data_IF_993689944312
#
_entry.id   IF_993689944312
#
_cell.length_a   1.000
_cell.length_b   1.000
_cell.length_c   1.000
_cell.angle_alpha   90.00
_cell.angle_beta   90.00
_cell.angle_gamma   90.00
#
_symmetry.space_group_name_H-M   'P 1'
#
loop_
_entity.id
_entity.type
_entity.pdbx_description
1 polymer ?
#
# COMPACT_ATOMS: atom_id res chain seq x y z
N UNK A 1 6.03 10.02 -18.00
CA UNK A 1 5.99 10.83 -17.43
C UNK A 1 6.71 11.01 -16.05
N UNK A 2 7.67 11.85 -15.75
CA UNK A 2 8.02 11.89 -14.40
C UNK A 2 7.30 12.60 -13.50
N UNK A 3 6.74 11.88 -12.85
CA UNK A 3 5.90 12.56 -11.79
C UNK A 3 6.85 13.69 -10.67
N UNK A 4 6.65 14.50 -10.14
CA UNK A 4 7.07 15.67 -9.92
C UNK A 4 7.46 15.02 -7.96
N UNK A 5 8.48 15.00 -7.85
CA UNK A 5 8.42 14.08 -6.70
C UNK A 5 8.93 15.53 -5.08
N UNK A 6 8.19 15.34 -4.52
CA UNK A 6 8.36 17.09 -2.91
C UNK A 6 9.07 15.61 -2.22
N UNK A 7 10.15 16.12 -2.22
CA UNK A 7 11.29 15.07 -0.88
C UNK A 7 10.91 15.94 0.32
N UNK A 8 10.36 17.00 1.06
CA UNK A 8 10.29 17.05 2.27
C UNK A 8 8.60 15.80 2.55
N UNK A 9 7.68 16.50 1.42
CA UNK A 9 6.94 15.21 1.54
C UNK A 9 6.95 14.14 2.04
N UNK A 10 7.71 13.47 1.09
CA UNK A 10 8.30 12.22 1.15
C UNK A 10 8.67 11.55 2.38
N UNK A 11 9.25 13.25 3.36
CA UNK A 11 9.97 11.95 4.73
C UNK A 11 8.71 12.63 5.70
N UNK A 12 7.48 13.58 5.61
CA UNK A 12 7.24 14.23 6.64
C UNK A 12 5.35 13.47 6.75
N UNK A 13 4.96 13.41 5.47
CA UNK A 13 3.90 12.76 5.11
C UNK A 13 3.67 11.43 4.84
N UNK A 14 3.24 10.80 5.22
CA UNK A 14 3.04 9.52 5.48
C UNK A 14 2.30 9.03 4.42
N UNK A 15 1.29 9.73 4.00
CA UNK A 15 0.37 9.50 2.83
C UNK A 15 0.56 9.67 1.30
N UNK A 16 1.70 10.82 1.20
CA UNK A 16 2.19 11.16 0.03
C UNK A 16 3.25 10.16 -0.07
N UNK A 17 4.26 9.66 0.64
CA UNK A 17 4.86 8.67 0.40
C UNK A 17 3.99 7.12 0.62
N UNK A 18 2.50 6.72 1.00
CA UNK A 18 1.95 5.59 0.18
C UNK A 18 1.67 5.56 -1.16
N UNK A 19 1.21 6.71 -1.39
CA UNK A 19 0.49 6.92 -2.40
C UNK A 19 1.49 7.28 -3.79
N UNK A 20 3.03 7.60 -3.37
CA UNK A 20 4.21 7.58 -4.16
C UNK A 20 4.12 6.29 -4.88
N UNK A 21 4.41 5.92 -3.51
CA UNK A 21 4.54 3.77 -3.62
C UNK A 21 3.78 3.35 -4.18
N UNK A 22 2.27 3.04 -4.36
CA UNK A 22 1.16 2.44 -4.56
C UNK A 22 1.27 2.66 -6.09
N UNK A 23 1.60 3.88 -6.71
CA UNK A 23 1.67 4.11 -8.15
C UNK A 23 3.06 3.25 -8.56
N UNK A 24 3.89 3.72 -7.80
CA UNK A 24 5.47 2.72 -8.50
C UNK A 24 4.85 1.32 -8.57
N UNK A 25 4.74 0.72 -7.42
CA UNK A 25 4.22 -0.51 -7.67
C UNK A 25 3.13 -0.95 -8.72
N UNK A 26 2.09 -0.05 -9.10
CA UNK A 26 0.96 -0.27 -9.71
C UNK A 26 0.40 -1.02 -8.94
N UNK A 27 0.09 -0.56 -7.38
CA UNK A 27 -1.16 -1.06 -6.63
C UNK A 27 -2.59 -0.33 -6.39
N UNK A 28 -3.13 -1.18 -6.44
CA UNK A 28 -4.95 -0.52 -7.47
C UNK A 28 -6.00 -1.13 -6.31
N UNK A 29 -7.17 -0.35 -6.65
CA UNK A 29 -8.26 -0.98 -5.63
C UNK A 29 -8.28 -2.67 -5.91
N UNK A 30 -7.90 -3.31 -6.72
CA UNK A 30 -7.69 -4.82 -7.54
C UNK A 30 -7.34 -5.09 -6.59
N UNK A 31 -6.06 -4.77 -6.08
CA UNK A 31 -5.07 -5.28 -5.15
C UNK A 31 -5.83 -5.02 -3.60
N UNK A 32 -6.04 -3.97 -3.13
CA UNK A 32 -7.02 -4.13 -1.62
C UNK A 32 -7.70 -5.28 -1.91
N UNK A 33 -8.87 -5.25 -3.05
CA UNK A 33 -9.79 -6.70 -2.81
C UNK A 33 -9.07 -7.39 -2.75
N UNK A 34 -8.32 -7.69 -3.45
CA UNK A 34 -7.53 -9.57 -3.72
C UNK A 34 -6.80 -9.08 -1.88
N UNK A 35 -6.47 -8.78 -1.43
CA UNK A 35 -5.87 -8.88 -0.09
C UNK A 35 -6.91 -8.77 0.65
N UNK A 36 -8.08 -7.89 0.87
CA UNK A 36 -9.15 -8.20 2.05
C UNK A 36 -9.62 -9.92 1.98
N UNK A 37 -10.10 -10.16 0.76
CA UNK A 37 -10.39 -11.66 0.24
C UNK A 37 -9.47 -12.27 0.88
N UNK A 38 -7.79 -12.17 0.81
CA UNK A 38 -6.92 -13.32 1.34
C UNK A 38 -7.21 -13.58 3.00
N UNK A 39 -7.08 -12.33 3.62
CA UNK A 39 -7.49 -11.71 5.11
C UNK A 39 -8.43 -12.67 5.74
N UNK A 40 -9.61 -12.37 4.73
CA UNK A 40 -10.37 -13.96 5.53
C UNK A 40 -10.10 -15.37 5.34
N UNK A 41 -9.07 -15.49 4.19
CA UNK A 41 -8.71 -17.12 4.56
C UNK A 41 -7.31 -17.12 5.77
N UNK A 42 -6.49 -15.69 5.52
CA UNK A 42 -5.13 -15.77 6.37
C UNK A 42 -5.48 -16.06 8.09
N UNK A 43 -6.57 -15.57 8.55
CA UNK A 43 -7.16 -15.41 9.61
C UNK A 43 -6.95 -16.72 10.85
N UNK A 44 -7.26 -17.94 9.70
CA UNK A 44 -7.04 -19.59 10.23
C UNK A 44 -5.50 -19.64 10.38
N UNK A 45 -4.62 -19.16 9.61
CA UNK A 45 -3.33 -19.64 9.66
C UNK A 45 -2.27 -18.58 11.06
N UNK A 46 -2.64 -17.40 11.35
CA UNK A 46 -2.11 -16.68 11.85
C UNK A 46 -2.31 -17.29 13.20
N UNK A 47 -1.11 -17.30 13.95
CA UNK A 47 -0.45 -17.90 15.20
C UNK A 47 -0.63 -17.09 16.69
N UNK A 48 -1.70 -17.22 16.84
CA UNK A 48 -2.51 -16.91 18.36
C UNK A 48 -1.21 -16.97 19.17
N UNK A 49 -0.37 -15.88 19.63
CA UNK A 49 0.94 -16.03 20.65
C UNK A 49 0.09 -15.74 22.09
#
# INVERSE_FOLDING_TARGET
MAEHIDNDRLHEDIHYRFDYFSKFINFTSEDISALNMFATSAVSVIPVI
#
